data_IF_475320242096
#
_entry.id   IF_475320242096
#
_cell.length_a   1.000
_cell.length_b   1.000
_cell.length_c   1.000
_cell.angle_alpha   90.00
_cell.angle_beta   90.00
_cell.angle_gamma   90.00
#
_symmetry.space_group_name_H-M   'P 1'
#
loop_
_entity.id
_entity.type
_entity.pdbx_description
1 polymer ?
#
# COMPACT_ATOMS: atom_id res chain seq x y z
N UNK A 1 -3.83 0.61 -15.52
CA UNK A 1 -2.40 1.03 -14.65
C UNK A 1 -2.77 1.20 -13.03
N UNK A 2 -2.06 0.42 -11.99
CA UNK A 2 -2.33 0.90 -10.58
C UNK A 2 -1.74 2.01 -10.41
N UNK A 3 -1.93 2.73 -9.14
CA UNK A 3 -1.81 4.15 -9.10
C UNK A 3 -1.14 4.06 -7.52
N UNK A 4 0.69 4.37 -7.30
CA UNK A 4 1.15 4.24 -6.13
C UNK A 4 0.65 6.02 -5.71
N UNK A 5 0.80 5.73 -3.93
CA UNK A 5 1.38 7.25 -3.29
C UNK A 5 2.72 6.80 -2.97
N UNK A 6 3.80 6.96 -3.33
CA UNK A 6 4.85 7.39 -2.25
C UNK A 6 5.39 7.90 -1.22
N UNK A 7 5.41 7.92 -0.13
CA UNK A 7 5.66 8.93 0.98
C UNK A 7 7.01 8.83 1.42
N UNK A 8 7.86 9.63 0.67
CA UNK A 8 9.33 9.41 1.64
C UNK A 8 10.18 10.84 1.17
N UNK A 9 10.58 11.00 2.19
CA UNK A 9 11.62 12.08 2.12
C UNK A 9 12.92 12.50 1.82
N UNK A 10 13.54 11.39 1.59
CA UNK A 10 14.65 11.28 0.77
C UNK A 10 14.62 11.31 -0.79
N UNK A 11 15.33 12.41 -1.08
CA UNK A 11 15.02 13.11 -2.92
C UNK A 11 15.67 11.66 -3.42
N UNK A 12 16.71 11.57 -3.34
CA UNK A 12 17.28 10.07 -3.75
C UNK A 12 16.45 8.83 -4.20
N UNK A 13 15.98 8.43 -3.07
CA UNK A 13 14.94 6.95 -3.07
C UNK A 13 14.14 7.42 -3.45
N UNK A 14 13.36 8.34 -3.74
CA UNK A 14 11.86 8.81 -4.53
C UNK A 14 12.40 9.12 -5.64
N UNK A 15 13.26 9.39 -5.78
CA UNK A 15 14.05 9.39 -7.76
C UNK A 15 13.77 7.95 -8.38
N UNK A 16 14.67 7.25 -7.39
CA UNK A 16 15.07 5.99 -8.28
C UNK A 16 13.69 5.04 -8.09
N UNK A 17 13.29 4.76 -7.13
CA UNK A 17 12.25 4.18 -6.68
C UNK A 17 11.11 4.16 -7.45
N UNK A 18 10.43 6.00 -7.93
CA UNK A 18 9.78 6.31 -8.73
C UNK A 18 9.67 5.73 -10.24
N UNK A 19 11.26 6.22 -10.46
CA UNK A 19 11.38 5.36 -11.77
C UNK A 19 11.36 4.13 -11.99
N UNK A 20 11.61 3.07 -10.92
CA UNK A 20 11.84 2.03 -11.24
C UNK A 20 10.52 1.32 -11.11
N UNK A 21 9.46 2.03 -10.12
CA UNK A 21 8.10 1.48 -10.48
C UNK A 21 7.23 1.70 -11.89
N UNK A 22 7.73 3.17 -12.19
CA UNK A 22 7.19 3.60 -13.67
C UNK A 22 7.65 2.13 -14.96
N UNK A 23 8.47 1.74 -14.36
CA UNK A 23 9.46 0.92 -15.33
C UNK A 23 8.24 -0.38 -15.19
N UNK A 24 7.66 -0.26 -14.26
CA UNK A 24 6.97 -2.13 -14.28
C UNK A 24 5.81 -1.53 -14.00
N UNK A 25 5.05 -0.53 -14.85
CA UNK A 25 3.65 -0.23 -15.21
C UNK A 25 3.22 0.53 -14.33
N UNK A 26 3.82 1.03 -12.94
CA UNK A 26 2.82 1.49 -12.10
C UNK A 26 2.90 2.93 -12.11
N UNK A 27 1.69 3.71 -12.09
CA UNK A 27 1.95 5.39 -11.86
C UNK A 27 2.15 5.68 -10.92
N UNK A 28 3.07 6.61 -10.65
CA UNK A 28 3.42 7.14 -9.18
C UNK A 28 3.32 8.33 -8.95
N UNK A 29 3.12 9.08 -7.47
CA UNK A 29 2.47 10.12 -7.61
C UNK A 29 3.39 9.99 -6.14
N UNK A 30 4.34 11.44 -5.58
CA UNK A 30 4.90 11.21 -4.45
C UNK A 30 4.79 12.43 -3.80
N UNK A 31 4.94 12.27 -1.98
CA UNK A 31 4.63 13.47 -1.24
C UNK A 31 5.82 12.98 0.05
N UNK A 32 6.23 14.25 0.42
CA UNK A 32 7.57 14.45 1.30
C UNK A 32 7.25 14.43 2.52
N UNK A 33 6.12 14.61 3.05
CA UNK A 33 5.23 14.20 4.55
C UNK A 33 4.22 13.89 4.69
N UNK A 34 3.62 13.65 5.77
CA UNK A 34 2.09 13.69 6.33
C UNK A 34 1.05 14.28 5.42
N UNK A 35 1.10 15.79 5.82
CA UNK A 35 0.49 16.53 4.70
C UNK A 35 0.10 16.85 3.58
N UNK A 36 1.15 16.17 3.15
CA UNK A 36 1.09 16.32 1.31
C UNK A 36 0.74 14.90 1.23
N UNK A 37 0.82 13.88 1.84
CA UNK A 37 0.70 12.41 1.98
C UNK A 37 -1.51 12.28 1.66
N UNK A 38 -2.01 13.28 3.00
CA UNK A 38 -3.36 12.92 3.00
C UNK A 38 -3.86 14.28 1.77
N UNK A 39 -3.33 15.49 1.23
CA UNK A 39 -4.18 15.87 0.08
C UNK A 39 -3.78 14.75 -0.83
N UNK A 40 -2.98 13.88 -1.61
CA UNK A 40 -2.51 13.60 -2.56
C UNK A 40 -3.55 12.24 -2.25
N UNK A 41 -3.83 11.58 -0.74
CA UNK A 41 -4.76 10.43 -1.30
C UNK A 41 -6.12 11.19 -1.82
N UNK A 42 -6.13 12.05 -1.33
CA UNK A 42 -7.97 13.22 -2.06
C UNK A 42 -7.77 12.86 -2.79
N UNK A 43 -6.93 13.72 -3.76
CA UNK A 43 -6.88 14.34 -5.31
C UNK A 43 -6.58 13.40 -6.02
N UNK A 44 -5.87 11.90 -6.18
CA UNK A 44 -5.76 10.98 -7.00
C UNK A 44 -6.39 9.75 -6.55
N UNK A 45 -6.81 9.62 -5.75
CA UNK A 45 -7.03 7.83 -5.69
C UNK A 45 -6.38 6.95 -5.34
N UNK A 46 -4.80 6.93 -5.16
CA UNK A 46 -4.11 5.68 -5.08
C UNK A 46 -4.55 4.38 -4.74
N UNK A 47 -4.30 3.27 -5.70
CA UNK A 47 -4.39 2.22 -5.16
C UNK A 47 -3.88 1.46 -4.31
N UNK A 48 -2.76 2.05 -3.76
CA UNK A 48 -1.87 1.42 -2.42
C UNK A 48 -0.89 2.37 -2.46
N UNK A 49 -0.47 2.32 -0.73
CA UNK A 49 0.82 3.55 -0.30
C UNK A 49 1.69 2.71 0.01
N UNK A 50 2.63 3.40 -0.36
CA UNK A 50 4.47 3.11 0.24
C UNK A 50 4.79 4.14 1.22
N UNK A 51 4.95 4.52 2.41
CA UNK A 51 5.76 4.68 3.22
C UNK A 51 6.28 4.71 4.34
N UNK A 52 7.19 5.37 4.00
CA UNK A 52 8.27 5.75 5.11
C UNK A 52 7.95 5.81 6.70
N UNK A 53 8.28 4.88 7.37
CA UNK A 53 7.92 4.91 8.46
C UNK A 53 8.55 6.15 9.38
N UNK A 54 9.43 6.88 8.82
CA UNK A 54 10.31 7.74 9.55
C UNK A 54 10.02 9.23 8.22
N UNK A 55 9.73 9.84 8.61
CA UNK A 55 9.16 11.03 8.04
C UNK A 55 9.61 12.41 8.73
N UNK A 56 10.56 13.33 7.69
CA UNK A 56 10.84 14.81 8.08
C UNK A 56 9.93 15.74 8.80
N UNK A 57 8.24 15.26 7.95
CA UNK A 57 7.35 16.01 8.71
C UNK A 57 6.25 15.17 8.93
N UNK A 58 5.05 15.00 10.22
CA UNK A 58 4.55 14.05 10.40
C UNK A 58 5.29 12.93 10.93
N UNK A 59 4.46 11.77 10.62
CA UNK A 59 4.53 10.31 10.85
C UNK A 59 4.34 9.56 9.94
N UNK A 60 4.83 8.54 9.72
CA UNK A 60 4.65 7.40 8.13
C UNK A 60 3.22 6.45 9.17
N UNK A 61 3.37 6.51 10.71
CA UNK A 61 2.32 6.29 10.90
C UNK A 61 0.80 6.59 11.01
N UNK A 62 0.99 7.84 10.82
CA UNK A 62 0.19 8.98 10.60
C UNK A 62 -0.84 8.87 9.61
N UNK A 63 0.27 8.64 8.41
CA UNK A 63 -0.67 8.58 6.64
C UNK A 63 -0.72 7.36 7.01
N UNK A 64 -0.34 5.83 7.40
CA UNK A 64 -1.13 4.75 7.47
C UNK A 64 -2.31 4.69 8.03
N UNK A 65 -2.37 5.20 9.53
CA UNK A 65 -3.59 5.39 9.87
C UNK A 65 -5.00 6.11 9.14
N UNK A 66 -4.58 7.07 8.57
CA UNK A 66 -5.15 7.95 7.46
C UNK A 66 -5.61 7.12 6.27
N UNK A 67 -4.97 6.14 5.69
CA UNK A 67 -5.11 5.53 4.72
C UNK A 67 -5.73 4.67 5.13
N UNK A 68 -5.61 3.46 5.99
CA UNK A 68 -6.31 3.04 6.40
C UNK A 68 -8.01 3.50 6.30
N UNK A 69 -7.99 4.33 7.29
CA UNK A 69 -9.61 4.79 7.19
C UNK A 69 -10.30 5.25 6.19
N UNK A 70 -9.40 5.33 4.49
CA UNK A 70 -9.86 5.03 3.32
C UNK A 70 -10.27 3.47 3.23
N UNK A 71 -9.87 2.86 3.50
CA UNK A 71 -9.91 1.32 2.73
C UNK A 71 -8.87 0.88 1.88
N UNK A 72 -7.41 1.93 1.98
CA UNK A 72 -6.56 2.00 1.25
C UNK A 72 -5.68 0.91 1.84
N UNK A 73 -4.68 0.15 0.82
CA UNK A 73 -3.67 -0.66 1.49
C UNK A 73 -2.29 -0.25 1.59
N UNK A 74 -1.43 -0.57 2.65
CA UNK A 74 -0.17 0.36 2.80
C UNK A 74 0.68 -0.71 3.41
N UNK A 75 1.76 -0.46 2.53
CA UNK A 75 3.07 -1.22 2.76
C UNK A 75 4.21 -0.05 3.18
N UNK A 76 4.73 -0.59 4.52
CA UNK A 76 5.59 0.19 5.22
C UNK A 76 6.93 0.05 4.58
N UNK A 77 7.82 1.14 4.31
CA UNK A 77 9.27 1.16 4.05
C UNK A 77 10.10 1.43 4.97
N UNK A 78 10.44 0.54 5.53
CA UNK A 78 11.04 0.54 7.40
C UNK A 78 12.96 0.21 7.07
N UNK A 79 13.77 1.06 8.11
CA UNK A 79 14.88 0.63 8.53
C UNK A 79 15.48 -0.28 8.72
N UNK A 80 16.69 -1.00 8.05
CA UNK A 80 16.92 -2.52 8.74
C UNK A 80 17.21 -2.63 10.51
N UNK A 81 16.77 -3.41 10.80
CA UNK A 81 16.54 -3.78 12.47
C UNK A 81 15.39 -2.91 13.04
N UNK A 82 14.68 -2.65 12.93
CA UNK A 82 13.54 -1.63 13.76
C UNK A 82 12.69 -2.39 13.51
N UNK A 83 12.64 -3.37 14.24
CA UNK A 83 11.76 -4.63 14.79
C UNK A 83 10.16 -3.51 15.26
N UNK A 84 10.52 -2.56 16.41
CA UNK A 84 9.98 -1.99 16.91
C UNK A 84 9.02 -1.22 16.04
N UNK A 85 9.26 -0.53 15.17
CA UNK A 85 8.80 -0.30 13.98
C UNK A 85 7.69 -0.98 13.46
N UNK A 86 8.39 -1.91 12.90
CA UNK A 86 7.73 -3.07 11.96
C UNK A 86 6.18 -3.57 12.86
N UNK A 87 6.50 -4.18 14.29
CA UNK A 87 5.40 -4.31 15.37
C UNK A 87 4.22 -3.35 15.13
N UNK A 88 4.56 -2.33 15.58
CA UNK A 88 3.37 -1.28 15.48
C UNK A 88 3.16 -1.13 14.13
N UNK A 89 3.81 -0.50 13.50
CA UNK A 89 2.76 -0.78 11.55
C UNK A 89 1.75 -1.91 11.33
N UNK A 90 2.54 -2.90 11.82
CA UNK A 90 1.58 -4.16 11.36
C UNK A 90 0.29 -4.40 12.44
N UNK A 91 0.47 -3.83 13.50
CA UNK A 91 -0.89 -4.02 14.94
C UNK A 91 -1.69 -2.57 14.42
N UNK A 92 -1.31 -1.47 13.41
CA UNK A 92 -2.06 -0.43 13.31
C UNK A 92 -2.82 -0.81 11.85
N UNK A 93 -2.80 -1.89 11.03
CA UNK A 93 -3.23 -2.17 9.95
C UNK A 93 -2.87 -2.45 8.86
N UNK A 94 -1.27 -2.19 8.65
CA UNK A 94 0.06 -1.88 7.32
C UNK A 94 -0.15 -3.15 6.63
N UNK A 95 -0.27 -3.36 5.68
CA UNK A 95 -0.70 -4.81 4.74
C UNK A 95 0.59 -5.78 4.65
N UNK A 96 1.91 -4.90 4.68
CA UNK A 96 3.05 -5.39 4.84
C UNK A 96 4.14 -4.50 5.13
N UNK A 97 5.49 -5.15 4.98
CA UNK A 97 6.82 -4.28 5.65
C UNK A 97 7.83 -4.68 4.83
N UNK A 98 8.57 -3.65 4.23
CA UNK A 98 9.73 -3.57 3.55
C UNK A 98 11.03 -3.46 4.00
N UNK A 99 12.05 -3.53 4.23
CA UNK A 99 13.19 -3.49 5.09
C UNK A 99 14.18 -2.66 4.10
N UNK A 100 14.89 -1.17 4.81
CA UNK A 100 15.88 -0.93 3.41
C UNK A 100 17.45 -1.61 3.80
N UNK A 101 18.49 -2.22 2.95
CA UNK A 101 17.89 -1.75 1.80
C UNK A 101 17.12 -3.06 1.02
N UNK A 102 15.72 -2.39 0.25
CA UNK A 102 14.99 -3.82 -0.70
C UNK A 102 15.52 -3.99 -1.67
N UNK A 103 15.14 -4.97 -2.05
CA UNK A 103 15.22 -5.79 -3.28
C UNK A 103 14.10 -5.32 -4.38
N UNK A 104 14.74 -4.82 -5.48
CA UNK A 104 12.94 -4.29 -6.36
C UNK A 104 12.09 -5.11 -6.64
N UNK A 105 12.60 -6.52 -7.32
CA UNK A 105 12.09 -7.14 -7.57
C UNK A 105 11.07 -7.73 -6.43
N UNK A 106 11.84 -7.83 -5.11
CA UNK A 106 10.89 -8.47 -4.01
C UNK A 106 9.55 -6.92 -4.01
N UNK A 107 9.88 -6.18 -3.85
CA UNK A 107 9.19 -4.90 -3.54
C UNK A 107 7.97 -4.60 -4.75
N UNK A 108 8.23 -4.90 -5.95
CA UNK A 108 7.18 -5.64 -6.98
C UNK A 108 6.34 -6.15 -6.89
N UNK A 109 6.60 -7.78 -6.02
CA UNK A 109 6.28 -8.60 -5.94
C UNK A 109 5.00 -8.51 -5.08
N UNK A 110 6.03 -8.27 -3.79
CA UNK A 110 4.64 -7.88 -2.22
C UNK A 110 3.49 -6.77 -3.08
N UNK A 111 3.87 -5.35 -3.47
CA UNK A 111 2.96 -4.87 -4.00
C UNK A 111 1.84 -5.53 -4.86
N UNK A 112 2.01 -6.44 -5.64
CA UNK A 112 1.31 -7.09 -6.75
C UNK A 112 0.79 -8.28 -5.95
N UNK A 113 1.15 -8.53 -5.04
CA UNK A 113 0.30 -9.38 -3.83
C UNK A 113 -1.15 -8.54 -2.72
N UNK A 114 -0.49 -7.28 -2.40
CA UNK A 114 -1.06 -7.07 -1.53
C UNK A 114 -2.86 -6.16 -2.29
N UNK A 115 -2.23 -5.75 -3.63
CA UNK A 115 -3.20 -5.42 -4.81
C UNK A 115 -4.05 -6.62 -5.16
N UNK A 116 -3.75 -7.80 -5.34
CA UNK A 116 -4.64 -8.87 -5.65
C UNK A 116 -5.44 -9.17 -4.67
N UNK A 117 -5.04 -9.15 -3.20
CA UNK A 117 -5.89 -9.23 -1.99
C UNK A 117 -6.68 -8.30 -2.17
N UNK A 118 -6.70 -7.04 -2.34
CA UNK A 118 -8.01 -6.25 -2.42
C UNK A 118 -8.68 -6.49 -3.45
N UNK A 119 -8.25 -6.57 -4.78
CA UNK A 119 -9.12 -6.80 -6.19
C UNK A 119 -10.21 -8.08 -5.81
N UNK A 120 -9.67 -8.82 -5.04
CA UNK A 120 -10.41 -10.14 -5.08
C UNK A 120 -11.85 -10.01 -3.84
N UNK A 121 -11.40 -9.45 -2.60
CA UNK A 121 -12.36 -8.70 -1.76
C UNK A 121 -13.65 -7.75 -2.80
N UNK A 122 -12.84 -7.14 -3.34
CA UNK A 122 -14.12 -6.12 -3.81
C UNK A 122 -14.77 -7.24 -4.95
N UNK A 123 -13.94 -8.46 -5.89
CA UNK A 123 -14.85 -9.42 -6.53
C UNK A 123 -15.96 -9.75 -5.78
N UNK A 124 -15.88 -10.00 -4.51
CA UNK A 124 -16.22 -11.15 -3.84
C UNK A 124 -17.50 -10.51 -3.34
N UNK A 125 -17.68 -9.04 -2.80
CA UNK A 125 -19.10 -8.21 -2.75
C UNK A 125 -19.96 -8.09 -3.74
N UNK A 126 -21.01 -8.59 -4.02
CA UNK A 126 -22.01 -8.71 -5.12
C UNK A 126 -22.31 -7.47 -5.65
N UNK A 127 -22.19 -7.56 -6.10
CA UNK A 127 -22.83 -6.70 -7.08
C UNK A 127 -24.31 -7.07 -6.71
N UNK A 128 -24.33 -6.62 -5.74
CA UNK A 128 -25.75 -7.21 -5.66
C UNK A 128 -26.56 -7.29 -6.24
N UNK A 129 -25.86 -7.65 -6.10
CA UNK A 129 -26.14 -8.20 -6.19
C UNK A 129 -25.78 -8.97 -5.86
N UNK A 130 -25.89 -9.15 -6.35
CA UNK A 130 -24.77 -9.60 -6.18
C UNK A 130 -24.54 -10.59 -6.20
N UNK A 131 -24.22 -10.57 -5.57
CA UNK A 131 -23.45 -10.87 -5.47
C UNK A 131 -23.13 -12.00 -6.19
N UNK A 132 -22.98 -11.99 -6.26
CA UNK A 132 -22.58 -12.56 -6.91
C UNK A 132 -21.88 -13.08 -6.74
N UNK A 133 -21.34 -13.58 -6.70
CA UNK A 133 -20.97 -13.90 -7.01
C UNK A 133 -20.11 -14.22 -7.85
N UNK A 134 -20.13 -14.19 -7.63
CA UNK A 134 -19.57 -14.55 -8.51
C UNK A 134 -18.38 -15.04 -8.67
N UNK A 135 -18.27 -15.09 -8.21
CA UNK A 135 -17.68 -15.96 -8.76
C UNK A 135 -17.99 -17.04 -7.98
N UNK A 136 -18.00 -16.33 -7.33
CA UNK A 136 -18.31 -17.68 -6.74
C UNK A 136 -18.40 -18.45 -6.10
N UNK A 137 -18.42 -17.92 -6.01
CA UNK A 137 -18.72 -17.94 -5.02
C UNK A 137 -18.60 -18.20 -4.09
N UNK A 138 -18.36 -17.86 -3.90
CA UNK A 138 -18.16 -18.08 -3.21
C UNK A 138 -17.70 -18.04 -2.10
N UNK A 139 -17.68 -17.58 -1.89
CA UNK A 139 -17.42 -17.32 -1.11
C UNK A 139 -16.53 -17.27 -0.77
N UNK A 140 -15.96 -16.90 0.14
CA UNK A 140 -15.93 -16.68 0.29
C UNK A 140 -15.14 -16.71 1.20
N UNK A 141 -14.71 -16.42 1.75
CA UNK A 141 -13.96 -16.31 2.05
C UNK A 141 -13.14 -16.26 2.33
N UNK A 142 -12.39 -16.28 2.23
CA UNK A 142 -11.64 -16.18 2.38
C UNK A 142 -11.20 -16.35 2.62
N UNK A 143 -10.54 -16.37 2.23
CA UNK A 143 -10.34 -16.24 1.48
C UNK A 143 -9.99 -16.71 2.09
N UNK A 144 -9.66 -16.78 2.18
CA UNK A 144 -10.10 -17.05 2.15
C UNK A 144 -10.62 -17.80 1.47
N UNK A 145 -10.54 -17.82 1.78
CA UNK A 145 -11.25 -18.03 0.71
C UNK A 145 -11.73 -18.55 0.47
N UNK A 146 -11.36 -17.69 0.62
CA UNK A 146 -12.67 -18.30 -0.23
C UNK A 146 -12.44 -18.39 0.04
N UNK A 147 -12.68 -18.54 0.26
CA UNK A 147 -13.22 -18.90 -0.40
C UNK A 147 -13.00 -19.75 -0.50
#
# INVERSE_FOLDING_TARGET
MERILLVEDDAQITASLSAFLQSEGFSVETATGETQARQLVEQTAPGLLLVDVQLAEGSGFGVCAYARSRGLPVIFLTASGDESSVVLGLDMGADDYIAKPFRPRELVSRIRSVLRRYGKEKTLVPLGGVLVDTEKGRVTRDGRDVY
#
